data_IF_617574757430
#
_entry.id   IF_617574757430
#
_cell.length_a   1.000
_cell.length_b   1.000
_cell.length_c   1.000
_cell.angle_alpha   90.00
_cell.angle_beta   90.00
_cell.angle_gamma   90.00
#
_symmetry.space_group_name_H-M   'P 1'
#
loop_
_entity.id
_entity.type
_entity.pdbx_description
1 polymer ?
#
# COMPACT_ATOMS: atom_id res chain seq x y z
N UNK A 1 20.90 -12.99 -14.01
CA UNK A 1 20.14 -13.84 -14.58
C UNK A 1 20.46 -13.88 -16.30
N UNK A 2 20.88 -14.99 -17.20
CA UNK A 2 21.35 -14.89 -18.94
C UNK A 2 20.13 -14.42 -19.33
N UNK A 3 20.35 -13.56 -20.41
CA UNK A 3 19.76 -12.58 -21.32
C UNK A 3 18.05 -13.33 -22.10
N UNK A 4 19.01 -14.78 -22.37
CA UNK A 4 17.83 -15.66 -22.76
C UNK A 4 16.66 -15.85 -22.48
N UNK A 5 16.84 -15.81 -20.97
CA UNK A 5 15.22 -15.50 -20.17
C UNK A 5 14.92 -14.95 -19.33
N UNK A 6 15.39 -13.39 -19.47
CA UNK A 6 14.80 -12.72 -19.05
C UNK A 6 13.30 -11.42 -19.38
N UNK A 7 12.71 -12.26 -20.47
CA UNK A 7 11.91 -11.92 -21.18
C UNK A 7 10.76 -12.88 -20.28
N UNK A 8 10.67 -14.22 -20.35
CA UNK A 8 10.40 -15.53 -19.67
C UNK A 8 9.85 -14.60 -18.06
N UNK A 9 10.57 -14.38 -17.25
CA UNK A 9 11.31 -13.98 -16.31
C UNK A 9 10.44 -12.96 -15.96
N UNK A 10 10.29 -11.38 -17.21
CA UNK A 10 9.89 -10.45 -16.63
C UNK A 10 8.06 -10.66 -17.23
N UNK A 11 7.56 -11.81 -18.12
CA UNK A 11 6.28 -12.14 -17.99
C UNK A 11 5.62 -12.71 -16.97
N UNK A 12 6.53 -13.58 -15.96
CA UNK A 12 6.05 -14.10 -14.94
C UNK A 12 5.68 -12.95 -13.57
N UNK A 13 6.81 -12.53 -13.77
CA UNK A 13 6.85 -11.08 -12.61
C UNK A 13 5.43 -10.51 -12.70
N UNK A 14 5.24 -10.00 -14.23
CA UNK A 14 4.14 -9.16 -14.47
C UNK A 14 2.93 -9.90 -14.07
N UNK A 15 2.43 -10.69 -14.62
CA UNK A 15 1.00 -12.34 -14.49
C UNK A 15 1.14 -12.04 -12.99
N UNK A 16 2.58 -12.28 -12.33
CA UNK A 16 2.19 -12.32 -10.98
C UNK A 16 2.00 -10.94 -10.40
N UNK A 17 1.63 -9.70 -10.54
CA UNK A 17 1.11 -8.19 -10.71
C UNK A 17 2.41 -7.60 -9.92
N UNK A 18 3.78 -7.56 -10.43
CA UNK A 18 4.72 -6.86 -9.95
C UNK A 18 4.64 -5.90 -11.46
N UNK A 19 5.14 -4.54 -11.02
CA UNK A 19 5.34 -3.67 -12.35
C UNK A 19 3.93 -2.98 -12.43
N UNK A 20 2.94 -3.14 -11.80
CA UNK A 20 1.72 -2.20 -11.89
C UNK A 20 1.45 -0.64 -11.30
N UNK A 21 1.73 -0.13 -11.84
CA UNK A 21 1.87 1.44 -11.72
C UNK A 21 1.10 2.17 -12.28
N UNK A 22 -0.20 2.65 -11.68
CA UNK A 22 -1.05 3.66 -12.25
C UNK A 22 -1.81 2.74 -13.51
N UNK A 23 -1.89 3.32 -14.50
CA UNK A 23 -2.45 2.91 -15.61
C UNK A 23 -1.51 2.23 -16.79
N UNK A 24 -0.24 2.00 -16.10
CA UNK A 24 0.48 0.73 -16.71
C UNK A 24 0.92 -0.33 -15.90
N UNK A 25 1.31 -1.19 -17.01
CA UNK A 25 1.12 -2.34 -16.04
C UNK A 25 2.97 -3.01 -16.94
N UNK A 26 3.50 -4.28 -16.44
CA UNK A 26 4.72 -4.93 -17.07
C UNK A 26 5.94 -4.30 -16.54
N UNK A 27 5.80 -3.23 -15.89
CA UNK A 27 6.76 -2.22 -15.69
C UNK A 27 8.36 -3.01 -15.41
N UNK A 28 9.10 -2.69 -15.73
CA UNK A 28 10.30 -3.16 -15.43
C UNK A 28 11.52 -2.42 -15.86
N UNK A 29 12.84 -2.16 -15.19
CA UNK A 29 14.21 -1.90 -15.58
C UNK A 29 14.71 -2.85 -15.58
N UNK A 30 15.64 -2.84 -16.97
CA UNK A 30 16.79 -3.95 -16.91
C UNK A 30 18.43 -3.42 -17.21
N UNK A 31 19.48 -3.74 -16.55
CA UNK A 31 20.54 -3.35 -16.57
C UNK A 31 21.56 -5.02 -16.86
N UNK A 32 22.03 -4.61 -18.05
CA UNK A 32 23.13 -5.46 -18.45
C UNK A 32 24.39 -5.53 -17.63
N UNK A 33 25.21 -6.72 -17.09
CA UNK A 33 26.37 -6.81 -16.16
C UNK A 33 27.29 -8.10 -16.17
N UNK A 34 28.04 -8.55 -15.02
CA UNK A 34 28.73 -9.74 -15.29
C UNK A 34 28.22 -10.58 -14.17
N UNK A 35 27.68 -12.11 -14.20
CA UNK A 35 27.59 -12.54 -13.05
C UNK A 35 28.97 -13.38 -12.82
N UNK A 36 29.34 -13.83 -11.00
CA UNK A 36 30.33 -14.32 -10.81
C UNK A 36 29.79 -15.45 -9.62
N UNK A 37 30.22 -16.52 -10.07
CA UNK A 37 30.05 -17.08 -8.38
C UNK A 37 30.84 -18.42 -9.13
N UNK A 38 31.26 -18.97 -8.30
CA UNK A 38 31.58 -20.48 -8.02
C UNK A 38 30.67 -21.82 -7.32
N UNK A 39 30.32 -22.76 -8.05
CA UNK A 39 29.32 -23.90 -7.44
C UNK A 39 30.03 -24.71 -6.68
N UNK A 40 29.77 -24.99 -5.81
CA UNK A 40 30.08 -25.47 -3.95
C UNK A 40 30.20 -27.35 -4.32
N UNK A 41 30.38 -28.34 -4.09
CA UNK A 41 30.56 -29.67 -4.22
C UNK A 41 28.84 -29.85 -3.81
N UNK A 42 28.09 -30.96 -4.36
CA UNK A 42 27.17 -31.02 -4.52
C UNK A 42 25.74 -30.55 -5.39
N UNK A 43 26.65 -29.29 -5.83
CA UNK A 43 25.44 -28.41 -6.60
C UNK A 43 25.26 -29.02 -8.54
N UNK A 44 24.08 -28.35 -8.61
CA UNK A 44 24.37 -28.94 -10.59
C UNK A 44 23.98 -27.56 -11.08
N UNK A 45 24.83 -26.58 -11.02
CA UNK A 45 24.46 -25.92 -11.68
C UNK A 45 24.40 -25.69 -13.48
N UNK A 46 22.91 -24.85 -13.26
CA UNK A 46 22.69 -24.90 -14.69
C UNK A 46 23.99 -24.22 -15.89
N UNK A 47 24.54 -23.49 -15.49
CA UNK A 47 26.26 -23.23 -16.14
C UNK A 47 27.49 -23.09 -15.19
N UNK A 48 28.32 -23.57 -16.06
CA UNK A 48 29.64 -23.50 -15.38
C UNK A 48 29.86 -24.74 -14.84
N UNK A 49 31.34 -24.67 -14.11
CA UNK A 49 32.15 -26.62 -13.19
C UNK A 49 31.86 -26.28 -11.91
N UNK A 50 31.71 -27.22 -11.36
CA UNK A 50 31.96 -27.58 -9.86
C UNK A 50 32.92 -27.27 -9.32
N UNK A 51 33.70 -26.51 -8.17
CA UNK A 51 34.55 -26.13 -7.72
C UNK A 51 35.43 -24.98 -8.69
N UNK A 52 35.07 -24.73 -9.79
CA UNK A 52 35.83 -23.46 -10.78
C UNK A 52 34.97 -22.04 -10.34
N UNK A 53 35.52 -21.11 -10.53
CA UNK A 53 34.93 -19.71 -10.75
C UNK A 53 34.21 -19.65 -12.11
N UNK A 54 32.99 -19.19 -12.46
CA UNK A 54 32.63 -18.86 -13.60
C UNK A 54 32.13 -17.46 -13.25
N UNK A 55 32.10 -16.86 -14.96
CA UNK A 55 31.81 -15.43 -15.60
C UNK A 55 30.95 -15.57 -16.22
N UNK A 56 29.68 -15.06 -16.83
CA UNK A 56 28.74 -14.60 -17.98
C UNK A 56 28.23 -13.43 -17.63
N UNK A 57 28.02 -13.22 -19.16
CA UNK A 57 26.58 -11.75 -18.81
C UNK A 57 25.25 -11.97 -18.23
N UNK A 58 25.18 -11.17 -17.35
CA UNK A 58 23.77 -11.47 -17.00
C UNK A 58 23.12 -10.30 -17.35
N UNK A 59 21.75 -9.91 -16.75
CA UNK A 59 20.77 -9.12 -17.02
C UNK A 59 20.29 -9.27 -15.93
N UNK A 60 20.52 -7.86 -14.89
CA UNK A 60 19.66 -7.27 -13.88
C UNK A 60 18.51 -6.83 -13.80
N UNK A 61 17.10 -7.55 -13.51
CA UNK A 61 15.80 -7.13 -14.02
C UNK A 61 15.11 -6.57 -12.61
N UNK A 62 14.43 -5.26 -12.46
CA UNK A 62 13.93 -4.46 -11.35
C UNK A 62 12.80 -4.10 -11.56
N UNK A 63 11.79 -4.74 -10.84
CA UNK A 63 10.45 -4.19 -10.69
C UNK A 63 10.14 -3.81 -9.55
N UNK A 64 8.75 -2.57 -8.95
CA UNK A 64 8.40 -2.43 -8.13
C UNK A 64 7.35 -3.23 -7.79
N UNK A 65 6.60 -4.12 -6.60
CA UNK A 65 5.00 -4.54 -6.37
C UNK A 65 4.82 -4.06 -5.16
N UNK A 66 3.32 -4.12 -4.86
CA UNK A 66 2.96 -4.44 -3.73
C UNK A 66 2.88 -5.20 -2.66
N UNK A 67 3.65 -4.70 -1.00
CA UNK A 67 4.42 -5.56 -0.10
C UNK A 67 3.01 -6.73 -0.05
N UNK A 68 1.90 -6.96 -0.25
CA UNK A 68 1.09 -8.03 -0.31
C UNK A 68 0.93 -9.07 -0.83
N UNK A 69 1.29 -8.66 -2.31
CA UNK A 69 1.78 -9.49 -3.87
C UNK A 69 3.52 -10.19 -3.82
N UNK A 70 4.51 -9.69 -2.59
CA UNK A 70 5.70 -10.53 -2.49
C UNK A 70 5.56 -11.83 -2.00
N UNK A 71 5.06 -12.18 -2.06
CA UNK A 71 4.97 -14.03 -2.02
C UNK A 71 4.31 -14.57 -2.91
N UNK A 72 3.94 -14.12 -3.88
CA UNK A 72 3.26 -14.84 -5.20
C UNK A 72 4.50 -14.23 -6.10
N UNK A 73 4.57 -13.51 -6.52
CA UNK A 73 5.42 -12.51 -7.04
C UNK A 73 7.14 -13.74 -7.00
N UNK A 74 7.59 -13.52 -5.48
CA UNK A 74 8.89 -14.38 -5.44
C UNK A 74 8.51 -15.88 -5.80
N UNK A 75 7.24 -16.16 -5.66
CA UNK A 75 7.05 -17.43 -5.95
C UNK A 75 7.36 -18.26 -7.45
N UNK A 76 6.73 -16.75 -8.81
CA UNK A 76 6.47 -17.11 -9.85
C UNK A 76 7.89 -16.41 -10.62
N UNK A 77 8.90 -15.78 -9.67
CA UNK A 77 9.99 -15.73 -10.13
C UNK A 77 10.97 -17.03 -10.03
N UNK A 78 10.66 -17.65 -8.84
CA UNK A 78 11.52 -19.01 -8.90
C UNK A 78 11.38 -20.17 -9.58
N UNK A 79 9.99 -19.75 -9.71
CA UNK A 79 9.48 -20.63 -10.68
C UNK A 79 9.75 -21.00 -12.51
N UNK A 80 9.98 -19.37 -12.81
CA UNK A 80 10.26 -19.37 -13.76
C UNK A 80 11.80 -19.18 -14.62
N UNK A 81 12.43 -18.87 -13.82
CA UNK A 81 14.17 -18.80 -13.46
C UNK A 81 14.43 -20.08 -13.72
N UNK A 82 15.91 -19.91 -14.73
CA UNK A 82 16.54 -21.14 -14.76
C UNK A 82 17.25 -21.78 -13.90
N UNK A 83 17.77 -20.57 -12.86
CA UNK A 83 18.83 -21.33 -11.92
C UNK A 83 17.77 -22.10 -11.02
N UNK A 84 18.52 -23.32 -10.27
CA UNK A 84 18.30 -23.67 -9.45
C UNK A 84 18.21 -22.56 -8.16
N UNK A 85 19.20 -22.13 -7.48
CA UNK A 85 19.46 -21.09 -6.64
C UNK A 85 19.26 -19.58 -7.28
N UNK A 86 18.40 -19.29 -6.80
CA UNK A 86 17.87 -17.86 -7.38
C UNK A 86 18.26 -16.50 -6.74
N UNK A 87 19.27 -15.65 -6.64
CA UNK A 87 19.59 -14.84 -6.49
C UNK A 87 18.87 -13.60 -6.78
N UNK A 88 17.88 -12.83 -5.95
CA UNK A 88 17.10 -11.88 -5.60
C UNK A 88 17.33 -11.10 -4.50
N UNK A 89 17.25 -9.65 -4.58
CA UNK A 89 17.02 -8.82 -3.47
C UNK A 89 15.31 -8.46 -3.04
N UNK A 90 15.12 -7.80 -2.33
CA UNK A 90 13.87 -7.48 -1.64
C UNK A 90 13.73 -5.75 -0.98
N UNK A 91 13.97 -4.60 -1.70
CA UNK A 91 14.21 -3.54 -0.97
C UNK A 91 12.63 -2.74 -0.80
N UNK A 92 12.94 -2.41 0.84
CA UNK A 92 11.98 -1.50 1.35
C UNK A 92 11.73 -0.25 0.69
N UNK A 93 11.23 0.17 -0.07
CA UNK A 93 10.52 1.64 -0.46
C UNK A 93 9.48 2.52 -0.17
N UNK A 94 10.14 4.17 -0.10
CA UNK A 94 9.34 4.78 0.90
C UNK A 94 8.14 5.57 -0.15
N UNK A 95 8.03 5.04 -1.52
CA UNK A 95 7.46 5.13 -2.32
C UNK A 95 5.84 5.07 -1.77
N UNK A 96 4.99 6.45 -1.87
CA UNK A 96 3.99 6.42 -1.85
C UNK A 96 2.86 5.27 -2.57
N UNK A 97 2.05 4.59 -1.82
CA UNK A 97 0.91 3.44 -2.43
C UNK A 97 -0.22 4.03 -2.26
N UNK A 98 -1.21 5.09 -2.65
CA UNK A 98 -2.05 5.57 -2.65
C UNK A 98 -3.53 4.71 -2.91
N UNK A 99 -3.03 3.40 -3.04
CA UNK A 99 -4.45 2.12 -3.29
C UNK A 99 -4.62 1.82 -1.89
N UNK A 100 -3.87 2.13 -0.85
CA UNK A 100 -4.42 1.37 0.68
C UNK A 100 -3.72 3.00 1.87
N UNK A 101 -4.73 2.51 2.61
CA UNK A 101 -5.07 3.34 3.68
C UNK A 101 -5.81 2.95 5.17
N UNK A 102 -5.39 3.46 6.15
CA UNK A 102 -6.62 3.12 7.10
C UNK A 102 -7.65 3.90 7.75
N UNK A 103 -7.84 4.85 5.94
CA UNK A 103 -9.44 5.20 6.20
C UNK A 103 -9.61 5.96 4.76
N UNK A 104 -10.69 6.81 4.22
CA UNK A 104 -11.14 7.66 3.38
C UNK A 104 -10.94 9.34 3.42
N UNK A 105 -10.97 9.75 2.51
CA UNK A 105 -11.64 11.57 2.73
C UNK A 105 -12.39 11.17 1.27
N UNK A 106 -13.59 12.05 1.20
CA UNK A 106 -14.52 12.10 0.38
C UNK A 106 -15.18 13.22 0.61
N UNK A 107 -15.95 14.08 -0.41
CA UNK A 107 -16.78 15.25 -0.26
C UNK A 107 -18.37 14.79 -0.59
N UNK A 108 -19.28 15.64 0.11
CA UNK A 108 -20.43 15.33 -0.24
C UNK A 108 -20.88 16.51 -1.36
N UNK A 109 -21.64 15.72 -1.87
CA UNK A 109 -22.06 16.39 -3.21
C UNK A 109 -22.56 18.50 -2.83
N UNK A 110 -23.23 18.69 -1.34
CA UNK A 110 -23.94 19.69 -1.38
C UNK A 110 -23.25 19.96 0.21
N UNK A 111 -22.67 20.89 0.86
CA UNK A 111 -22.37 20.90 1.67
C UNK A 111 -23.84 21.44 2.71
N UNK A 112 -23.33 20.95 3.95
CA UNK A 112 -24.47 21.15 5.00
C UNK A 112 -24.13 21.77 6.22
N UNK A 113 -24.87 21.59 7.23
CA UNK A 113 -24.68 22.19 8.77
C UNK A 113 -24.24 20.86 9.31
N UNK A 114 -23.14 21.29 10.22
CA UNK A 114 -22.45 20.16 11.33
C UNK A 114 -24.00 19.29 12.00
N UNK A 115 -24.81 19.88 12.19
CA UNK A 115 -25.69 19.47 13.19
C UNK A 115 -26.68 18.31 12.07
N UNK A 116 -26.81 18.73 10.54
CA UNK A 116 -27.56 18.12 9.69
C UNK A 116 -26.35 16.86 9.36
N UNK A 117 -25.37 17.29 9.01
CA UNK A 117 -24.37 16.30 9.03
C UNK A 117 -24.72 15.11 10.04
N UNK A 118 -24.24 15.19 11.70
CA UNK A 118 -24.68 14.02 12.26
C UNK A 118 -26.20 13.57 12.18
N UNK A 119 -27.35 13.90 11.82
CA UNK A 119 -28.38 13.29 11.90
C UNK A 119 -28.13 12.80 10.37
N UNK A 120 -27.58 12.94 9.33
CA UNK A 120 -27.35 12.07 7.89
C UNK A 120 -26.92 11.09 8.71
N UNK A 121 -25.69 10.90 9.12
CA UNK A 121 -24.36 10.17 9.81
C UNK A 121 -25.46 9.06 10.47
N UNK A 122 -25.82 9.46 11.59
CA UNK A 122 -27.16 8.61 12.01
C UNK A 122 -27.79 7.82 10.89
N UNK A 123 -28.38 8.13 10.13
CA UNK A 123 -29.23 7.48 9.70
C UNK A 123 -28.91 7.19 8.24
N UNK A 124 -27.48 7.14 7.70
CA UNK A 124 -26.80 6.07 7.07
C UNK A 124 -26.36 5.17 7.19
N UNK A 125 -25.53 5.42 9.14
CA UNK A 125 -25.03 4.19 9.19
C UNK A 125 -26.12 3.28 10.30
N UNK A 126 -27.16 3.52 10.62
CA UNK A 126 -28.22 3.01 11.31
C UNK A 126 -27.67 2.66 12.98
N UNK A 127 -26.99 3.88 13.31
CA UNK A 127 -26.69 3.98 14.37
C UNK A 127 -27.66 4.60 15.68
N UNK A 128 -27.87 4.12 16.79
CA UNK A 128 -28.73 4.55 17.66
C UNK A 128 -27.85 6.16 18.13
N UNK A 129 -26.91 6.55 18.25
CA UNK A 129 -26.22 7.41 18.68
C UNK A 129 -24.95 7.82 17.76
N UNK A 130 -24.41 9.48 17.81
CA UNK A 130 -23.31 9.37 17.33
C UNK A 130 -22.88 10.43 18.88
N UNK A 131 -21.46 10.06 19.20
CA UNK A 131 -20.58 10.95 19.84
C UNK A 131 -20.00 11.93 19.33
N UNK A 132 -20.10 13.09 19.60
CA UNK A 132 -19.24 14.38 18.94
C UNK A 132 -18.53 15.40 19.82
N UNK A 133 -17.96 16.10 19.18
CA UNK A 133 -16.94 17.28 20.07
C UNK A 133 -17.95 18.40 20.09
N UNK A 134 -17.21 19.50 20.54
CA UNK A 134 -18.34 20.98 20.43
C UNK A 134 -18.25 21.10 19.00
N UNK A 135 -19.78 21.84 18.35
CA UNK A 135 -20.15 22.46 17.47
C UNK A 135 -19.58 23.70 17.17
N UNK A 136 -18.72 23.64 15.68
CA UNK A 136 -18.34 25.22 15.61
C UNK A 136 -19.17 25.76 14.68
N UNK A 137 -20.59 25.28 14.08
CA UNK A 137 -21.32 25.99 13.53
C UNK A 137 -20.42 27.02 11.81
N UNK A 138 -19.41 25.78 11.23
CA UNK A 138 -19.30 25.25 10.15
C UNK A 138 -19.87 24.67 9.16
N UNK A 139 -19.92 24.99 7.57
CA UNK A 139 -20.42 23.67 6.77
C UNK A 139 -19.60 22.87 6.72
N UNK A 140 -20.49 21.39 6.37
CA UNK A 140 -19.30 20.59 6.73
C UNK A 140 -19.47 20.38 4.86
N UNK A 141 -18.33 19.66 3.91
CA UNK A 141 -18.26 19.23 2.94
C UNK A 141 -16.86 17.92 3.08
N UNK A 142 -16.35 18.35 3.17
CA UNK A 142 -14.85 16.98 2.89
C UNK A 142 -14.67 16.45 4.43
N UNK A 143 -15.39 15.17 4.29
CA UNK A 143 -15.65 14.09 4.76
C UNK A 143 -14.42 12.98 5.60
N UNK A 144 -13.69 12.82 6.31
CA UNK A 144 -12.72 11.86 6.89
C UNK A 144 -13.16 10.99 7.53
N UNK A 145 -12.85 9.60 6.81
CA UNK A 145 -13.42 8.39 7.55
C UNK A 145 -12.55 7.52 8.28
N UNK A 146 -12.42 6.85 9.26
CA UNK A 146 -11.23 5.60 9.62
C UNK A 146 -12.52 4.88 11.03
N UNK A 147 -12.81 3.59 9.94
CA UNK A 147 -13.44 2.52 10.76
C UNK A 147 -12.79 2.02 11.85
N UNK A 148 -13.00 1.75 13.10
CA UNK A 148 -12.98 1.36 14.48
C UNK A 148 -11.95 1.99 15.12
N UNK A 149 -10.99 1.94 15.77
CA UNK A 149 -10.22 3.01 16.60
C UNK A 149 -9.32 4.00 16.02
N UNK A 150 -9.97 4.49 15.03
CA UNK A 150 -9.11 5.57 14.26
C UNK A 150 -8.73 6.83 14.97
N UNK A 151 -9.36 7.32 16.20
CA UNK A 151 -9.02 8.26 16.99
C UNK A 151 -7.31 8.98 16.11
N UNK A 152 -6.41 8.03 16.30
CA UNK A 152 -5.06 8.78 16.19
C UNK A 152 -4.70 9.45 14.64
N UNK A 153 -5.50 9.22 13.69
CA UNK A 153 -5.47 9.35 12.27
C UNK A 153 -6.24 11.25 12.20
N UNK A 154 -7.42 11.40 13.23
CA UNK A 154 -7.79 13.31 13.02
C UNK A 154 -6.68 14.18 13.18
N UNK A 155 -5.35 13.53 13.00
CA UNK A 155 -4.12 14.96 12.18
C UNK A 155 -4.04 14.78 11.37
N UNK A 156 -4.14 13.55 10.87
CA UNK A 156 -3.84 13.63 9.22
C UNK A 156 -5.35 13.70 8.33
N UNK A 157 -6.58 13.60 8.81
CA UNK A 157 -7.82 14.28 8.49
C UNK A 157 -7.64 15.78 8.43
N UNK A 158 -7.08 16.22 9.34
CA UNK A 158 -7.28 17.61 9.40
C UNK A 158 -6.00 17.98 8.19
N UNK A 159 -4.87 17.87 8.19
CA UNK A 159 -4.32 17.80 6.73
C UNK A 159 -4.32 17.44 5.92
N UNK A 160 -5.71 16.40 5.67
CA UNK A 160 -6.31 16.57 4.12
C UNK A 160 -7.68 17.71 4.30
N UNK A 161 -7.37 18.60 5.01
CA UNK A 161 -8.40 19.38 5.04
C UNK A 161 -9.85 18.97 5.02
N UNK A 162 -10.37 17.74 5.63
CA UNK A 162 -11.24 17.48 6.31
C UNK A 162 -12.01 18.74 7.39
N UNK A 163 -13.56 18.53 7.14
CA UNK A 163 -14.40 19.36 8.02
C UNK A 163 -14.89 18.66 9.38
N UNK A 164 -15.21 17.02 9.19
CA UNK A 164 -15.18 16.36 10.14
C UNK A 164 -14.36 14.93 9.96
N UNK A 165 -13.90 14.80 10.39
CA UNK A 165 -13.60 13.38 11.01
C UNK A 165 -14.37 12.18 11.55
N UNK A 166 -15.21 10.97 11.24
CA UNK A 166 -15.79 10.04 11.49
C UNK A 166 -15.07 8.82 12.31
N UNK A 167 -15.06 8.15 13.57
CA UNK A 167 -14.72 7.18 14.00
C UNK A 167 -15.45 6.58 14.63
N UNK A 168 -14.67 4.63 15.04
CA UNK A 168 -15.66 4.01 15.85
C UNK A 168 -15.19 4.39 17.45
N UNK A 169 -14.47 4.44 17.66
CA UNK A 169 -13.75 4.87 18.61
C UNK A 169 -12.82 6.05 19.28
N UNK A 170 -13.22 6.91 20.60
CA UNK A 170 -11.75 8.25 20.48
C UNK A 170 -11.93 8.24 21.95
N UNK A 171 -10.83 8.62 22.84
CA UNK A 171 -10.71 8.76 24.32
C UNK A 171 -11.25 9.96 24.25
N UNK A 172 -11.16 10.35 25.77
CA UNK A 172 -11.65 11.61 25.93
C UNK A 172 -11.27 12.99 25.56
N UNK A 173 -9.58 13.24 25.85
CA UNK A 173 -8.90 13.91 25.41
C UNK A 173 -8.74 14.66 24.00
N UNK A 174 -9.57 13.52 22.83
CA UNK A 174 -9.07 13.61 21.21
C UNK A 174 -10.65 14.35 21.08
N UNK A 175 -11.57 14.15 22.07
CA UNK A 175 -12.97 15.50 21.57
C UNK A 175 -12.27 17.27 21.74
N UNK A 176 -11.61 17.05 22.88
CA UNK A 176 -10.98 18.15 22.84
C UNK A 176 -9.43 19.00 22.05
N UNK A 177 -8.64 17.95 21.59
CA UNK A 177 -7.63 18.21 20.94
C UNK A 177 -8.47 18.48 19.49
N UNK A 178 -8.85 17.67 18.76
CA UNK A 178 -10.01 18.60 17.46
C UNK A 178 -10.59 19.66 17.49
N UNK A 179 -10.54 20.54 18.62
CA UNK A 179 -12.05 21.44 18.88
C UNK A 179 -11.88 22.86 17.42
N UNK A 180 -10.75 23.26 17.20
CA UNK A 180 -9.98 24.53 16.27
C UNK A 180 -9.95 23.51 14.57
N UNK A 181 -9.84 22.29 14.51
CA UNK A 181 -9.16 21.41 13.54
C UNK A 181 -10.40 21.15 12.80
N UNK A 182 -11.33 20.52 13.14
CA UNK A 182 -12.41 19.47 12.44
C UNK A 182 -13.39 19.06 13.67
N UNK A 183 -14.40 18.71 13.34
CA UNK A 183 -15.71 18.21 13.89
C UNK A 183 -15.33 16.79 14.29
N UNK A 184 -14.94 15.95 15.19
CA UNK A 184 -14.81 15.00 15.73
C UNK A 184 -16.22 14.26 15.70
N UNK A 185 -16.60 13.20 15.04
CA UNK A 185 -17.95 11.86 15.45
C UNK A 185 -17.31 10.68 15.53
N UNK A 186 -18.27 10.21 16.41
CA UNK A 186 -18.06 8.65 17.03
C UNK A 186 -19.00 7.67 16.91
N UNK A 187 -19.01 6.99 15.92
CA UNK A 187 -20.07 6.41 15.94
C UNK A 187 -20.50 4.95 16.42
N UNK A 188 -19.38 4.68 17.35
CA UNK A 188 -19.18 3.12 18.34
C UNK A 188 -18.88 2.11 17.07
N UNK A 189 -18.39 0.52 17.58
CA UNK A 189 -18.06 -0.75 16.96
C UNK A 189 -19.43 -1.30 17.42
N UNK A 190 -20.11 -1.41 16.23
CA UNK A 190 -21.41 -1.98 15.66
C UNK A 190 -21.06 -3.10 14.80
#
# INVERSE_FOLDING_TARGET
MPEAHADAVRAALADAGAGHIGAYDACSFSSRGEGRFRATEGCQPYVGTVGALHVEPEVRVETVLPRHLRSAVVRALLAAHPYEEVAYDLYPLSNPWSQAGSGAVGELAEPMSEADFLHHLKSVLHVPCVRHSALRNRPVRRVALCGGSGAFLWRDAAAAGADVFVTGEAKYNDYFDVADSLLLAVVGHY
#
